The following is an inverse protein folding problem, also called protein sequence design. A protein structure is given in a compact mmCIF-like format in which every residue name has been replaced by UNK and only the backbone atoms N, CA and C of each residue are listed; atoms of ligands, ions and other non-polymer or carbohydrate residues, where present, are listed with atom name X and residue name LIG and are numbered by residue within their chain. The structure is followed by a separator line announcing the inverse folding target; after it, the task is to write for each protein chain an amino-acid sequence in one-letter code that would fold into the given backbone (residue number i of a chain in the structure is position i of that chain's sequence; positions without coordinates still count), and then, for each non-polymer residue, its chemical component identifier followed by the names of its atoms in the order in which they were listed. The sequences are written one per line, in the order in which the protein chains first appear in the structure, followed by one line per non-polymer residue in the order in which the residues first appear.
data_IF_129125244270
#
_entry.id   IF_129125244270
#
_cell.length_a   1.000
_cell.length_b   1.000
_cell.length_c   1.000
_cell.angle_alpha   90.00
_cell.angle_beta   90.00
_cell.angle_gamma   90.00
#
_symmetry.space_group_name_H-M   'P 1'
#
loop_
_entity.id
_entity.type
_entity.pdbx_description
1 polymer ?
#
# COMPACT_ATOMS: atom_id res chain seq x y z
N UNK A 1 20.54 -35.90 47.95
CA UNK A 1 21.08 -35.55 46.54
C UNK A 1 19.99 -35.47 45.58
N UNK A 2 19.02 -34.60 45.98
CA UNK A 2 17.80 -34.05 44.67
C UNK A 2 18.17 -32.97 43.95
N UNK A 3 18.68 -32.65 42.70
CA UNK A 3 18.61 -31.77 41.95
C UNK A 3 17.93 -31.22 41.26
N UNK A 4 16.78 -30.63 41.01
CA UNK A 4 16.07 -29.72 40.30
C UNK A 4 16.56 -30.21 39.11
N UNK A 5 15.28 -30.74 38.89
CA UNK A 5 14.40 -30.97 37.76
C UNK A 5 12.86 -29.92 36.55
N UNK A 6 13.03 -29.04 38.08
CA UNK A 6 12.19 -27.73 37.63
C UNK A 6 13.13 -27.00 36.39
N UNK A 7 14.23 -26.57 36.33
CA UNK A 7 14.77 -25.69 35.43
C UNK A 7 14.75 -25.52 34.09
N UNK A 8 14.38 -27.07 33.75
CA UNK A 8 14.76 -27.27 32.10
C UNK A 8 13.42 -27.17 31.66
N UNK A 9 12.07 -27.10 32.28
CA UNK A 9 11.01 -27.22 31.27
C UNK A 9 10.74 -25.93 30.96
N UNK A 10 11.45 -24.72 32.07
CA UNK A 10 10.61 -23.34 32.05
C UNK A 10 12.00 -22.65 30.95
N UNK A 11 13.19 -23.09 31.05
CA UNK A 11 14.25 -22.91 29.65
C UNK A 11 13.89 -23.19 28.26
N UNK A 12 13.15 -24.16 28.14
CA UNK A 12 12.66 -25.10 26.98
C UNK A 12 11.27 -23.88 26.61
N UNK A 13 10.29 -23.98 27.49
CA UNK A 13 8.79 -22.93 26.82
C UNK A 13 9.68 -21.65 26.42
N UNK A 14 10.22 -21.02 27.38
CA UNK A 14 11.02 -19.50 27.07
C UNK A 14 11.67 -19.50 25.46
N UNK A 15 12.70 -20.77 25.23
CA UNK A 15 13.54 -21.14 23.96
C UNK A 15 12.18 -21.04 22.93
N UNK A 16 10.83 -21.81 23.09
CA UNK A 16 10.22 -21.80 22.25
C UNK A 16 9.43 -20.93 21.61
N UNK A 17 9.12 -19.50 22.57
CA UNK A 17 8.49 -18.87 22.42
C UNK A 17 9.38 -17.44 22.03
N UNK A 18 10.92 -17.82 22.12
CA UNK A 18 12.00 -16.73 21.95
C UNK A 18 11.82 -17.15 19.93
N UNK A 19 11.74 -18.43 19.88
CA UNK A 19 11.80 -18.76 18.51
C UNK A 19 10.20 -18.27 17.77
N UNK A 20 9.45 -18.69 18.21
CA UNK A 20 8.35 -17.88 17.85
C UNK A 20 8.44 -16.34 17.34
N UNK A 21 8.40 -15.46 18.16
CA UNK A 21 8.86 -14.12 18.24
C UNK A 21 10.22 -13.71 17.26
N UNK A 22 11.00 -14.06 16.90
CA UNK A 22 11.98 -14.30 15.50
C UNK A 22 11.67 -14.65 14.88
N UNK A 23 11.17 -15.53 14.70
CA UNK A 23 10.57 -15.78 13.39
C UNK A 23 8.93 -15.01 12.94
N UNK A 24 8.47 -14.67 13.55
CA UNK A 24 7.76 -13.31 13.56
C UNK A 24 8.12 -12.53 13.12
N UNK A 25 8.97 -11.52 13.35
CA UNK A 25 10.15 -10.52 13.29
C UNK A 25 10.81 -10.90 12.31
N UNK A 26 11.19 -12.02 11.88
CA UNK A 26 11.88 -11.67 10.77
C UNK A 26 11.29 -11.99 9.48
N UNK A 27 9.94 -12.52 9.80
CA UNK A 27 8.79 -12.26 8.80
C UNK A 27 8.20 -10.83 8.86
N UNK A 28 7.83 -10.33 9.74
CA UNK A 28 7.86 -8.71 9.25
C UNK A 28 8.86 -8.08 9.17
N UNK A 29 10.11 -8.31 9.24
CA UNK A 29 11.26 -7.44 8.27
C UNK A 29 11.54 -7.96 6.95
N UNK A 30 10.96 -8.83 6.61
CA UNK A 30 11.02 -9.64 5.03
C UNK A 30 10.16 -9.51 4.51
N UNK A 31 8.78 -8.96 5.07
CA UNK A 31 7.35 -8.04 4.51
C UNK A 31 8.12 -6.74 4.43
N UNK A 32 8.83 -6.24 4.72
CA UNK A 32 9.11 -4.83 5.06
C UNK A 32 10.01 -4.18 3.94
N UNK A 33 10.66 -5.32 3.79
CA UNK A 33 11.80 -5.09 2.99
C UNK A 33 11.44 -5.49 1.71
N UNK A 34 10.61 -6.35 1.47
CA UNK A 34 9.81 -6.77 0.11
C UNK A 34 8.87 -5.13 -0.11
N UNK A 35 8.24 -4.85 0.92
CA UNK A 35 7.25 -3.66 0.87
C UNK A 35 8.38 -2.53 0.64
N UNK A 36 9.02 -1.86 0.75
CA UNK A 36 10.81 -0.97 0.04
C UNK A 36 10.90 -1.65 -1.02
N UNK A 37 10.98 -2.50 -1.62
CA UNK A 37 11.59 -2.90 -2.58
C UNK A 37 10.59 -2.71 -3.69
N UNK A 38 9.25 -2.97 -3.79
CA UNK A 38 8.25 -3.02 -4.78
C UNK A 38 7.58 -1.20 -5.06
N UNK A 39 8.02 -0.56 -3.59
CA UNK A 39 7.81 0.67 -3.93
C UNK A 39 8.85 1.31 -4.58
N UNK A 40 10.14 1.25 -4.40
CA UNK A 40 11.27 1.60 -4.89
C UNK A 40 11.23 1.23 -6.54
N UNK A 41 11.29 0.31 -6.64
CA UNK A 41 10.95 -0.12 -8.41
C UNK A 41 9.91 0.81 -8.79
N UNK A 42 8.85 1.03 -8.21
CA UNK A 42 7.92 1.56 -8.70
C UNK A 42 8.05 3.47 -8.92
N UNK A 43 8.50 3.74 -7.75
CA UNK A 43 9.22 4.94 -8.01
C UNK A 43 10.62 5.57 -9.38
N UNK A 44 11.35 4.30 -8.92
CA UNK A 44 12.27 4.56 -9.80
C UNK A 44 11.84 4.21 -11.99
N UNK A 45 10.64 3.78 -11.86
CA UNK A 45 9.95 3.75 -13.01
C UNK A 45 9.13 5.11 -13.92
N UNK A 46 9.52 6.22 -12.73
CA UNK A 46 8.77 7.51 -13.37
C UNK A 46 9.54 8.72 -13.98
N UNK A 47 10.54 9.04 -14.47
CA UNK A 47 11.51 8.71 -15.60
C UNK A 47 12.22 10.80 -14.82
N UNK A 48 11.39 11.11 -13.76
CA UNK A 48 12.31 12.36 -13.07
C UNK A 48 13.84 11.91 -12.42
N UNK A 49 14.46 12.60 -12.29
CA UNK A 49 15.71 12.10 -11.98
C UNK A 49 16.02 11.76 -10.45
N UNK A 50 16.58 10.52 -10.72
CA UNK A 50 16.80 9.40 -9.66
C UNK A 50 17.66 9.46 -7.95
N UNK A 51 17.68 11.00 -7.98
CA UNK A 51 17.74 11.35 -6.74
C UNK A 51 17.57 11.49 -5.45
N UNK A 52 16.05 11.38 -5.53
CA UNK A 52 15.77 10.92 -3.93
C UNK A 52 14.69 10.08 -4.01
N UNK A 53 14.59 9.11 -4.46
CA UNK A 53 13.52 8.03 -4.68
C UNK A 53 13.70 6.68 -3.24
N UNK A 54 14.96 6.95 -3.22
CA UNK A 54 14.83 5.97 -1.57
C UNK A 54 14.69 6.71 -0.48
N UNK A 55 14.81 8.15 -0.72
CA UNK A 55 14.34 8.93 0.69
C UNK A 55 12.96 9.53 0.44
N UNK A 56 11.97 9.06 -0.62
CA UNK A 56 11.12 9.37 -0.84
C UNK A 56 9.97 8.18 -0.72
N UNK A 57 10.42 6.91 -0.53
CA UNK A 57 10.28 5.55 -0.22
C UNK A 57 10.09 5.59 1.47
N UNK A 58 11.58 5.78 1.85
CA UNK A 58 11.89 5.97 3.60
C UNK A 58 10.57 6.78 4.32
N UNK A 59 10.49 8.01 3.41
CA UNK A 59 9.58 8.85 4.11
C UNK A 59 7.95 8.39 4.22
N UNK A 60 8.05 7.54 3.38
CA UNK A 60 6.79 7.14 3.15
C UNK A 60 6.41 5.84 4.25
N UNK A 61 7.30 4.81 4.45
CA UNK A 61 7.63 3.87 5.04
C UNK A 61 7.36 4.62 6.45
N UNK A 62 7.93 5.50 7.15
CA UNK A 62 8.18 5.92 8.09
C UNK A 62 6.88 6.48 8.84
N UNK A 63 6.08 7.22 7.81
CA UNK A 63 4.71 7.43 7.48
C UNK A 63 3.57 6.49 7.84
N UNK A 64 3.70 5.25 7.34
CA UNK A 64 2.82 3.71 7.39
C UNK A 64 3.52 3.24 8.90
N UNK A 65 4.46 3.46 9.16
CA UNK A 65 5.00 3.18 11.06
C UNK A 65 3.50 3.52 11.68
N UNK A 66 3.16 4.99 11.68
CA UNK A 66 2.61 6.00 12.78
C UNK A 66 1.06 5.95 12.41
N UNK A 67 0.97 5.26 11.35
CA UNK A 67 -0.42 5.59 11.16
C UNK A 67 -0.91 4.13 10.43
N UNK A 68 -2.50 4.15 10.54
CA UNK A 68 -2.92 2.95 10.35
C UNK A 68 -3.25 2.28 8.42
N UNK A 69 -3.17 1.71 7.92
CA UNK A 69 -3.29 1.10 6.51
C UNK A 69 -3.81 -0.38 6.59
N UNK A 70 -4.38 -0.59 5.72
CA UNK A 70 -4.77 -1.98 5.06
C UNK A 70 -3.63 -2.08 3.74
N UNK A 71 -2.55 -3.27 3.83
CA UNK A 71 -2.30 -4.01 2.44
C UNK A 71 -2.85 -4.61 1.79
N UNK A 72 -3.00 -4.95 0.25
CA UNK A 72 -3.40 -5.83 -0.50
C UNK A 72 -2.12 -6.78 -1.38
N UNK A 73 -1.65 -7.70 -1.19
CA UNK A 73 -0.28 -8.34 -1.87
C UNK A 73 -0.65 -10.00 -1.85
N UNK A 74 -0.38 -10.12 -2.94
CA UNK A 74 -0.21 -11.63 -3.51
C UNK A 74 1.21 -11.92 -2.63
N UNK A 75 1.15 -13.45 -2.91
CA UNK A 75 2.48 -14.16 -2.77
C UNK A 75 3.79 -14.07 -2.88
N UNK A 76 3.88 -13.49 -4.00
CA UNK A 76 5.33 -12.91 -5.03
C UNK A 76 5.06 -11.67 -4.69
N UNK A 77 4.26 -11.20 -4.45
CA UNK A 77 4.01 -9.21 -4.23
C UNK A 77 4.33 -8.43 -5.97
N UNK A 78 3.38 -9.68 -6.62
CA UNK A 78 3.67 -9.11 -8.23
C UNK A 78 2.42 -8.08 -8.23
N UNK A 79 1.71 -7.97 -7.19
CA UNK A 79 0.89 -7.34 -6.87
C UNK A 79 0.73 -6.35 -5.19
N UNK A 80 0.53 -5.02 -5.23
CA UNK A 80 1.33 -4.23 -3.64
C UNK A 80 -0.16 -3.28 -3.88
N UNK A 81 -1.14 -3.22 -3.04
CA UNK A 81 -2.00 -1.77 -2.79
C UNK A 81 -2.10 -1.68 -1.31
N UNK A 82 -1.77 -0.11 -0.76
CA UNK A 82 -1.78 0.09 0.31
C UNK A 82 -3.01 1.34 0.48
N UNK A 83 -4.05 1.00 1.57
CA UNK A 83 -4.90 1.63 1.46
C UNK A 83 -5.13 2.65 2.89
N UNK A 84 -5.12 3.50 3.10
CA UNK A 84 -5.34 4.72 4.22
C UNK A 84 -6.71 4.99 4.48
N UNK A 85 -7.53 4.06 6.02
CA UNK A 85 -8.70 4.26 5.86
C UNK A 85 -9.13 5.97 6.18
N UNK A 86 -10.81 6.06 6.28
CA UNK A 86 -11.01 7.17 6.42
C UNK A 86 -10.92 7.74 7.98
N UNK A 87 -10.55 9.12 7.74
CA UNK A 87 -10.52 9.67 9.21
C UNK A 87 -11.22 11.46 9.32
N UNK A 88 -10.82 11.70 10.44
CA UNK A 88 -11.60 12.88 10.52
C UNK A 88 -11.90 14.23 9.29
N UNK A 89 -10.47 14.21 8.73
CA UNK A 89 -10.22 15.37 7.61
C UNK A 89 -10.25 15.04 5.99
N UNK A 90 -10.47 13.50 6.36
CA UNK A 90 -10.29 12.22 5.24
C UNK A 90 -11.71 11.55 5.37
N UNK A 91 -13.37 11.87 4.70
CA UNK A 91 -13.90 10.88 4.80
C UNK A 91 -14.00 9.48 4.12
N UNK A 92 -13.22 9.14 3.36
CA UNK A 92 -13.10 8.39 2.28
C UNK A 92 -11.79 7.87 2.24
N UNK A 93 -11.84 6.68 1.86
CA UNK A 93 -10.53 5.64 2.13
C UNK A 93 -9.97 6.76 0.81
N UNK A 94 -8.67 6.15 0.80
CA UNK A 94 -7.84 6.22 -0.39
C UNK A 94 -6.54 5.35 -0.57
N UNK A 95 -6.26 5.12 -1.62
CA UNK A 95 -5.11 4.06 -2.28
C UNK A 95 -4.33 4.82 -2.26
N UNK A 96 -3.38 4.67 -1.30
CA UNK A 96 -2.00 5.71 -0.88
C UNK A 96 -0.91 5.04 -2.12
N UNK A 97 -0.76 3.72 -2.23
CA UNK A 97 -0.08 3.27 -3.39
C UNK A 97 -0.77 2.30 -4.02
N UNK A 98 -0.49 1.78 -5.74
CA UNK A 98 -0.84 0.51 -6.31
C UNK A 98 0.46 0.47 -6.96
N UNK A 99 0.98 -1.02 -6.67
CA UNK A 99 2.51 -0.88 -7.75
C UNK A 99 1.79 -2.44 -8.15
N UNK A 100 1.12 -2.61 -9.64
CA UNK A 100 1.56 -4.17 -9.89
C UNK A 100 2.24 -4.23 -11.24
N UNK A 101 2.75 -5.39 -10.96
CA UNK A 101 4.15 -5.98 -12.06
C UNK A 101 3.57 -6.21 -13.63
N UNK A 102 3.79 -6.15 -14.97
CA UNK A 102 3.58 -6.06 -15.66
C UNK A 102 2.87 -7.42 -16.56
N UNK A 103 3.18 -8.49 -15.40
CA UNK A 103 3.01 -9.49 -15.53
C UNK A 103 1.47 -9.22 -14.85
N UNK A 104 1.78 -9.62 -13.52
CA UNK A 104 0.59 -8.70 -12.77
C UNK A 104 -0.83 -8.03 -13.71
N UNK A 105 -0.48 -7.47 -14.37
CA UNK A 105 -1.48 -6.51 -15.14
C UNK A 105 -2.19 -7.43 -16.41
N UNK A 106 -1.08 -8.35 -16.92
CA UNK A 106 -1.71 -9.58 -17.78
C UNK A 106 -2.17 -10.49 -17.64
N UNK A 107 -2.24 -10.41 -16.32
CA UNK A 107 -2.73 -11.67 -15.23
C UNK A 107 -4.32 -11.47 -15.02
N UNK A 108 -5.27 -12.16 -14.19
CA UNK A 108 -6.21 -12.11 -13.08
C UNK A 108 -6.48 -10.85 -11.46
N UNK A 109 -4.76 -10.65 -11.27
CA UNK A 109 -4.53 -9.91 -10.44
C UNK A 109 -4.81 -9.11 -10.00
N UNK A 110 -5.20 -7.60 -11.18
CA UNK A 110 -5.55 -6.68 -11.17
C UNK A 110 -6.74 -6.42 -10.52
N UNK A 111 -7.99 -7.48 -11.13
CA UNK A 111 -9.14 -7.91 -11.01
C UNK A 111 -9.33 -8.18 -9.61
N UNK A 112 -8.70 -9.30 -9.57
CA UNK A 112 -8.84 -9.88 -7.91
C UNK A 112 -8.84 -8.99 -6.71
N UNK A 113 -7.48 -7.96 -6.69
CA UNK A 113 -6.71 -7.13 -5.87
C UNK A 113 -8.25 -5.97 -6.36
N UNK A 114 -8.83 -5.50 -7.49
CA UNK A 114 -9.52 -4.71 -7.02
C UNK A 114 -10.99 -5.09 -6.71
N UNK A 115 -11.68 -6.37 -7.03
CA UNK A 115 -12.57 -6.68 -5.94
C UNK A 115 -12.37 -7.27 -4.47
N UNK A 116 -10.82 -7.38 -3.98
CA UNK A 116 -11.30 -7.79 -2.31
C UNK A 116 -11.17 -5.88 -1.71
N UNK A 117 -10.63 -5.35 -2.61
CA UNK A 117 -10.31 -3.20 -2.36
C UNK A 117 -12.13 -3.11 -2.24
N UNK A 118 -12.58 -3.53 -3.22
CA UNK A 118 -14.12 -3.02 -3.01
C UNK A 118 -15.04 -3.20 -2.39
N UNK A 119 -14.85 -4.67 -1.73
CA UNK A 119 -15.40 -5.71 -1.15
C UNK A 119 -15.26 -4.71 0.71
N UNK A 120 -14.05 -4.08 0.53
CA UNK A 120 -14.05 -3.55 1.91
C UNK A 120 -13.61 -2.10 2.60
N UNK A 121 -13.87 -1.71 1.17
CA UNK A 121 -13.74 -0.29 1.02
C UNK A 121 -15.17 0.33 -0.04
N UNK A 122 -15.99 0.36 0.47
CA UNK A 122 -17.55 0.51 -0.21
C UNK A 122 -17.43 2.29 -0.67
N UNK A 123 -16.53 2.87 -0.62
CA UNK A 123 -15.97 4.19 -0.91
C UNK A 123 -14.89 4.59 -0.58
N UNK A 124 -14.17 4.95 -2.40
CA UNK A 124 -12.69 4.81 -2.05
C UNK A 124 -12.44 5.89 -3.46
N UNK A 125 -11.46 6.59 -3.14
CA UNK A 125 -10.46 7.28 -4.28
C UNK A 125 -9.51 6.80 -4.17
N UNK A 126 -8.68 7.55 -5.44
CA UNK A 126 -7.06 7.46 -5.69
C UNK A 126 -6.90 8.22 -6.88
N UNK A 127 -5.63 8.24 -6.79
CA UNK A 127 -5.22 9.14 -8.03
C UNK A 127 -4.13 8.83 -9.11
N UNK A 128 -3.99 9.18 -10.22
CA UNK A 128 -3.41 8.30 -11.43
C UNK A 128 -2.83 9.07 -12.06
N UNK A 129 -1.41 8.73 -12.82
CA UNK A 129 -0.81 9.90 -13.72
C UNK A 129 -1.97 10.00 -14.76
N UNK A 130 -1.39 10.90 -15.66
CA UNK A 130 -2.23 10.99 -17.16
C UNK A 130 -1.81 10.22 -18.12
N UNK A 131 -0.34 10.05 -17.55
CA UNK A 131 0.84 9.24 -18.56
C UNK A 131 0.59 8.04 -18.41
N UNK A 132 -0.21 7.32 -17.65
CA UNK A 132 -0.25 5.83 -16.79
C UNK A 132 -0.99 4.71 -18.02
N UNK A 133 0.06 3.98 -18.52
CA UNK A 133 -0.24 3.00 -19.43
C UNK A 133 -1.94 2.17 -19.33
N UNK A 134 -1.61 2.27 -18.02
CA UNK A 134 -3.28 1.29 -17.77
C UNK A 134 -4.46 2.51 -17.21
N UNK A 135 -4.25 3.70 -17.70
CA UNK A 135 -5.42 4.91 -17.58
C UNK A 135 -6.61 4.00 -18.10
N UNK A 136 -7.10 3.42 -18.93
CA UNK A 136 -8.29 3.04 -19.41
C UNK A 136 -8.70 2.24 -18.23
N UNK A 137 -8.40 1.35 -17.72
CA UNK A 137 -8.65 0.71 -16.72
C UNK A 137 -9.21 1.15 -15.72
N UNK A 138 -8.42 2.20 -15.15
CA UNK A 138 -8.95 3.38 -13.96
C UNK A 138 -10.36 3.41 -14.07
N UNK A 139 -10.39 4.00 -15.35
CA UNK A 139 -11.45 4.65 -16.21
C UNK A 139 -12.80 3.88 -15.83
N UNK A 140 -12.56 2.09 -16.21
CA UNK A 140 -13.34 1.39 -16.40
C UNK A 140 -14.11 0.98 -14.63
N UNK A 141 -13.32 1.29 -13.44
CA UNK A 141 -13.41 0.98 -12.31
C UNK A 141 -13.45 1.75 -11.75
N UNK A 142 -14.02 3.24 -11.92
CA UNK A 142 -14.13 4.60 -11.24
C UNK A 142 -16.32 4.57 -11.47
N UNK A 143 -16.85 5.34 -10.81
CA UNK A 143 -18.15 5.79 -10.90
C UNK A 143 -17.86 7.34 -11.52
N UNK A 144 -16.79 7.76 -10.85
CA UNK A 144 -16.47 9.23 -11.54
C UNK A 144 -14.92 9.59 -11.96
N UNK A 145 -14.37 10.56 -12.12
CA UNK A 145 -13.30 11.09 -12.07
C UNK A 145 -12.90 12.51 -12.55
N UNK A 146 -12.07 13.16 -12.06
CA UNK A 146 -11.57 14.94 -12.28
C UNK A 146 -9.94 14.72 -12.82
N UNK A 147 -9.72 15.78 -13.95
CA UNK A 147 -8.52 16.15 -14.22
C UNK A 147 -7.63 17.08 -13.45
N UNK A 148 -6.84 16.90 -12.69
CA UNK A 148 -5.95 17.92 -11.94
C UNK A 148 -4.38 17.93 -11.58
N UNK A 149 -4.11 18.60 -12.46
CA UNK A 149 -2.22 19.15 -12.21
C UNK A 149 -1.72 17.99 -12.65
N UNK A 150 -1.74 17.39 -14.26
CA UNK A 150 -1.05 16.16 -14.75
C UNK A 150 -1.19 15.12 -14.17
N UNK A 151 -2.60 14.95 -13.33
CA UNK A 151 -2.71 13.46 -12.71
C UNK A 151 -4.80 13.41 -12.81
N UNK A 152 -5.13 12.30 -12.78
CA UNK A 152 -6.63 11.94 -12.63
C UNK A 152 -6.71 11.99 -11.32
N UNK A 153 -7.90 12.00 -10.93
CA UNK A 153 -8.57 11.82 -9.38
C UNK A 153 -9.44 10.46 -9.94
N UNK A 154 -9.67 9.52 -9.11
CA UNK A 154 -10.84 8.72 -9.46
C UNK A 154 -11.30 8.06 -8.47
N UNK A 155 -12.90 8.12 -8.24
CA UNK A 155 -13.26 7.36 -7.22
C UNK A 155 -14.97 6.88 -7.23
N UNK A 156 -15.05 6.25 -6.32
CA UNK A 156 -16.45 5.33 -6.66
C UNK A 156 -17.10 5.62 -4.86
N UNK A 157 -18.43 5.17 -5.14
CA UNK A 157 -19.39 5.27 -3.54
C UNK A 157 -19.32 6.22 -2.97
N UNK A 158 -19.11 7.10 -3.46
CA UNK A 158 -19.48 8.52 -2.97
C UNK A 158 -19.55 9.88 -3.75
N UNK A 159 -20.27 10.50 -3.91
CA UNK A 159 -20.53 11.97 -4.57
C UNK A 159 -19.54 12.72 -4.36
N UNK A 160 -18.56 13.15 -4.92
CA UNK A 160 -17.33 14.43 -4.86
C UNK A 160 -17.54 15.19 -5.51
N UNK A 161 -17.53 16.47 -4.41
CA UNK A 161 -17.51 18.18 -5.42
C UNK A 161 -16.58 18.42 -5.48
N UNK A 162 -16.30 19.54 -6.28
CA UNK A 162 -15.24 19.72 -6.82
C UNK A 162 -14.34 20.29 -5.97
N UNK A 163 -14.70 20.47 -4.52
CA UNK A 163 -14.27 21.18 -3.21
C UNK A 163 -13.81 20.36 -2.43
N UNK A 164 -14.71 19.55 -2.36
CA UNK A 164 -13.30 17.83 -1.42
C UNK A 164 -12.64 17.48 -2.19
N UNK A 165 -12.37 17.79 -4.09
CA UNK A 165 -11.06 17.17 -4.11
C UNK A 165 -10.06 18.19 -3.88
N UNK A 166 -9.77 19.29 -3.68
CA UNK A 166 -9.24 20.12 -3.65
C UNK A 166 -8.28 19.64 -2.59
N UNK A 167 -8.62 19.80 -1.47
CA UNK A 167 -8.13 19.24 0.11
C UNK A 167 -7.35 17.73 -0.28
N UNK A 168 -7.89 16.87 -1.03
CA UNK A 168 -6.92 15.51 -1.71
C UNK A 168 -5.87 15.91 -2.26
N UNK A 169 -5.76 17.02 -3.11
CA UNK A 169 -4.30 16.96 -3.55
C UNK A 169 -3.33 17.90 -3.11
N UNK A 170 -3.62 18.50 -1.95
CA UNK A 170 -2.64 19.08 -0.92
C UNK A 170 -2.33 17.94 0.15
N UNK A 171 -3.11 17.37 0.57
CA UNK A 171 -2.60 16.24 1.79
C UNK A 171 -2.01 15.10 1.98
N UNK A 172 -1.36 14.96 0.93
CA UNK A 172 -0.71 13.38 0.22
C UNK A 172 0.85 13.83 0.01
N UNK A 173 1.56 13.34 1.08
CA UNK A 173 3.09 13.64 0.73
C UNK A 173 3.41 12.37 -0.44
N UNK A 174 3.53 12.91 -1.58
CA UNK A 174 5.01 12.65 -2.35
C UNK A 174 4.93 11.35 -2.66
N UNK A 175 4.09 10.38 -2.54
CA UNK A 175 4.37 9.07 -3.68
C UNK A 175 3.01 9.20 -4.28
N UNK A 176 3.11 10.48 -5.19
CA UNK A 176 2.39 10.48 -6.36
C UNK A 176 2.80 9.72 -7.54
N UNK A 177 2.40 8.89 -8.19
CA UNK A 177 1.38 8.66 -9.19
C UNK A 177 1.68 7.45 -9.56
N UNK A 178 0.48 6.49 -9.48
CA UNK A 178 0.70 5.04 -10.18
C UNK A 178 1.39 5.76 -11.37
N UNK A 179 2.44 4.30 -12.44
CA UNK A 179 2.28 3.80 -13.48
C UNK A 179 2.04 2.11 -13.50
#
# INVERSE_FOLDING_TARGET
MSGNQRSRKQIVFTAHIATIISNLLSHVEATVLALKKALLESQNNLDTEATDAEATVDRFLEFLKVNPFTAYYDENISGLAIILPPSADKPTATIASLTITKFGWLSNLAENMRSAIKTDNPSLCWRVSEEDENLVWFFEKADGSFKHNGGVLFYYGSDFDADGLDSFSTTLPAIHTLR
#
